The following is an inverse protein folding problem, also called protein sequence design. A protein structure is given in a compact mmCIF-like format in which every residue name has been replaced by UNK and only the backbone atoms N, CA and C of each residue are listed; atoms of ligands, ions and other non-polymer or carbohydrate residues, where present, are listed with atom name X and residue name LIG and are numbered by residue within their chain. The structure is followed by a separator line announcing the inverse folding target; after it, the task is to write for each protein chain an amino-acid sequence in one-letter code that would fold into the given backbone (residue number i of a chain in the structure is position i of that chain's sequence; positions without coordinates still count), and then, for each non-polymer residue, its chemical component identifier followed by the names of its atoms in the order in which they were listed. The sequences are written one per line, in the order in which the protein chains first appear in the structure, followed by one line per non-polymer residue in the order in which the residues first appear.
data_IF_549861052959
#
_entry.id   IF_549861052959
#
_cell.length_a   1.000
_cell.length_b   1.000
_cell.length_c   1.000
_cell.angle_alpha   90.00
_cell.angle_beta   90.00
_cell.angle_gamma   90.00
#
_symmetry.space_group_name_H-M   'P 1'
#
loop_
_entity.id
_entity.type
_entity.pdbx_description
1 polymer ?
#
# COMPACT_ATOMS: atom_id res chain seq x y z
N UNK A 1 19.53 -0.68 8.35
CA UNK A 1 21.28 -0.44 7.04
C UNK A 1 20.45 0.13 5.91
N UNK A 2 20.96 0.94 5.55
CA UNK A 2 20.45 1.93 3.91
C UNK A 2 20.75 0.78 2.98
N UNK A 3 20.21 1.00 2.21
CA UNK A 3 20.72 0.27 0.81
C UNK A 3 22.05 1.15 0.52
N UNK A 4 23.46 0.82 -0.09
CA UNK A 4 24.40 1.43 -1.05
C UNK A 4 23.92 1.68 -1.96
N UNK A 5 23.90 2.13 -2.76
CA UNK A 5 23.66 2.65 -4.42
C UNK A 5 21.82 2.87 -4.65
N UNK A 6 21.99 3.36 -5.87
CA UNK A 6 20.50 3.53 -6.31
C UNK A 6 19.89 2.29 -6.87
N UNK A 7 19.00 1.91 -6.35
CA UNK A 7 18.28 1.03 -6.69
C UNK A 7 17.25 1.20 -7.60
N UNK A 8 17.15 0.37 -8.50
CA UNK A 8 16.03 0.35 -9.68
C UNK A 8 15.12 -0.47 -10.12
N UNK A 9 14.13 -0.46 -9.08
CA UNK A 9 13.30 -1.15 -8.96
C UNK A 9 11.77 -0.98 -8.99
N UNK A 10 10.77 -1.82 -9.66
CA UNK A 10 9.42 -1.56 -9.71
C UNK A 10 9.03 -2.73 -8.85
N UNK A 11 8.60 -2.27 -7.84
CA UNK A 11 7.95 -3.03 -6.18
C UNK A 11 6.33 -3.06 -6.19
N UNK A 12 5.78 -4.38 -6.50
CA UNK A 12 4.30 -3.79 -6.07
C UNK A 12 3.76 -4.60 -4.83
N UNK A 13 3.01 -3.76 -3.84
CA UNK A 13 2.83 -4.60 -2.54
C UNK A 13 1.26 -5.01 -2.41
N UNK A 14 1.45 -6.01 -2.34
CA UNK A 14 0.42 -7.13 -2.09
C UNK A 14 -0.30 -7.49 -0.94
N UNK A 15 -1.40 -8.08 -0.30
CA UNK A 15 -2.24 -8.33 0.83
C UNK A 15 -3.32 -7.56 0.69
N UNK A 16 -4.11 -8.39 1.70
CA UNK A 16 -5.66 -7.77 2.53
C UNK A 16 -5.19 -6.13 2.52
N UNK A 17 -6.72 -5.27 2.69
CA UNK A 17 -6.45 -4.48 3.61
C UNK A 17 -6.34 -4.19 4.88
N UNK A 18 -5.42 -3.24 5.18
CA UNK A 18 -4.86 -3.47 6.65
C UNK A 18 -3.98 -4.37 6.90
N UNK A 19 -3.35 -5.07 6.09
CA UNK A 19 -2.21 -6.39 6.46
C UNK A 19 -0.78 -5.24 6.74
N UNK A 20 -1.13 -4.22 6.65
CA UNK A 20 0.14 -3.57 6.99
C UNK A 20 0.93 -3.49 5.86
N UNK A 21 0.60 -3.30 4.14
CA UNK A 21 1.95 -2.68 3.47
C UNK A 21 1.85 -1.31 3.57
N UNK A 22 1.04 -0.34 3.10
CA UNK A 22 1.24 0.62 3.65
C UNK A 22 2.35 1.17 4.66
N UNK A 23 2.40 0.90 5.43
CA UNK A 23 3.67 0.73 6.61
C UNK A 23 5.06 0.29 6.35
N UNK A 24 4.54 -1.12 5.65
CA UNK A 24 5.92 -1.55 4.97
C UNK A 24 6.15 -1.17 3.99
N UNK A 25 5.69 -0.36 3.24
CA UNK A 25 6.02 0.44 1.86
C UNK A 25 6.61 1.62 2.37
N UNK A 26 6.03 2.40 3.18
CA UNK A 26 6.55 3.79 3.94
C UNK A 26 8.03 3.08 4.40
N UNK A 27 8.54 2.36 5.18
CA UNK A 27 9.93 2.22 5.77
C UNK A 27 10.79 1.13 4.73
N UNK A 28 10.10 0.90 3.67
CA UNK A 28 11.62 0.13 2.50
C UNK A 28 11.51 1.59 1.68
N UNK A 29 10.83 2.49 1.22
CA UNK A 29 10.90 3.35 0.99
C UNK A 29 11.95 4.24 1.18
N UNK A 30 12.28 4.52 2.73
CA UNK A 30 13.40 5.26 3.76
C UNK A 30 14.22 4.23 3.06
N UNK A 31 14.75 3.24 2.92
CA UNK A 31 15.97 2.12 3.56
C UNK A 31 16.48 1.97 2.01
N UNK A 32 15.34 2.21 0.93
CA UNK A 32 15.51 2.40 -0.59
C UNK A 32 15.56 3.25 -1.57
N UNK A 33 15.26 4.29 -0.70
CA UNK A 33 14.88 5.72 -1.62
C UNK A 33 14.36 5.71 -3.03
N UNK A 34 13.47 5.18 -3.25
CA UNK A 34 12.27 4.17 -3.69
C UNK A 34 11.03 5.17 -3.57
N UNK A 35 10.58 6.20 -4.30
CA UNK A 35 9.16 6.93 -3.80
C UNK A 35 8.14 5.79 -3.93
N UNK A 36 7.16 5.74 -2.95
CA UNK A 36 6.14 5.21 -2.26
C UNK A 36 5.04 5.81 -2.98
N UNK A 37 4.49 5.11 -4.03
CA UNK A 37 3.22 5.78 -4.44
C UNK A 37 2.03 4.46 -4.42
N UNK A 38 0.88 5.53 -3.33
CA UNK A 38 -0.02 4.96 -2.65
C UNK A 38 -1.07 5.33 -3.62
N UNK A 39 -1.95 4.76 -4.23
CA UNK A 39 -3.49 5.19 -4.75
C UNK A 39 -4.28 5.61 -3.82
N UNK A 40 -4.54 4.67 -2.98
CA UNK A 40 -5.61 5.09 -1.55
C UNK A 40 -5.21 6.38 -1.17
N UNK A 41 -3.92 7.12 -1.03
CA UNK A 41 -3.52 8.78 -0.77
C UNK A 41 -4.01 9.29 -1.73
N UNK A 42 -3.21 9.09 -2.73
CA UNK A 42 -3.93 9.84 -4.23
C UNK A 42 -5.35 10.20 -4.35
N UNK A 43 -6.23 9.24 -3.96
CA UNK A 43 -7.31 9.16 -3.94
C UNK A 43 -7.95 10.21 -2.53
N UNK A 44 -7.80 9.78 -1.55
CA UNK A 44 -8.17 10.68 -0.38
C UNK A 44 -7.36 12.20 -0.53
N UNK A 45 -6.49 12.43 -1.47
CA UNK A 45 -5.87 13.77 -1.48
C UNK A 45 -7.43 14.57 -2.31
N UNK A 46 -7.48 13.61 -3.50
CA UNK A 46 -8.75 14.24 -4.64
C UNK A 46 -9.64 14.61 -4.01
N UNK A 47 -10.58 13.75 -2.87
CA UNK A 47 -11.26 13.60 -1.90
C UNK A 47 -11.59 14.45 -1.03
N UNK A 48 -10.07 15.04 -0.37
CA UNK A 48 -10.10 16.52 0.26
C UNK A 48 -10.04 17.69 -0.38
N UNK A 49 -9.67 17.82 -1.54
CA UNK A 49 -9.62 18.69 -2.51
C UNK A 49 -10.87 19.20 -3.00
N UNK A 50 -11.99 18.35 -2.80
CA UNK A 50 -13.12 18.13 -3.51
C UNK A 50 -13.31 18.06 -4.80
N UNK A 51 -12.21 17.60 -5.59
CA UNK A 51 -12.09 17.53 -7.15
C UNK A 51 -13.25 16.69 -7.55
N UNK A 52 -13.49 16.86 -8.85
CA UNK A 52 -14.32 15.61 -9.50
C UNK A 52 -14.28 14.07 -8.96
N UNK A 53 -12.74 14.10 -9.77
CA UNK A 53 -12.15 12.61 -9.24
C UNK A 53 -12.52 12.60 -7.89
N UNK A 54 -12.42 13.43 -6.56
CA UNK A 54 -12.31 12.59 -5.52
C UNK A 54 -13.49 12.56 -5.13
N UNK A 55 -15.31 12.99 -5.35
CA UNK A 55 -16.17 12.78 -5.43
C UNK A 55 -16.15 11.30 -6.16
N UNK A 56 -16.14 11.41 -7.16
CA UNK A 56 -16.63 9.98 -8.07
C UNK A 56 -15.69 8.76 -7.39
N UNK A 57 -14.42 8.72 -6.62
CA UNK A 57 -13.61 8.27 -5.74
C UNK A 57 -14.30 7.90 -4.22
N UNK A 58 -14.66 8.98 -3.83
CA UNK A 58 -15.57 9.31 -2.54
C UNK A 58 -16.63 8.39 -2.58
N UNK A 59 -17.75 8.20 -3.70
CA UNK A 59 -18.76 7.25 -3.83
C UNK A 59 -18.45 5.68 -3.93
N UNK A 60 -17.23 5.59 -4.27
CA UNK A 60 -16.95 3.96 -4.44
C UNK A 60 -16.44 3.28 -2.56
N UNK A 61 -15.26 4.20 -2.44
CA UNK A 61 -13.74 4.04 -1.23
C UNK A 61 -14.94 3.91 0.06
N UNK A 62 -16.22 4.73 0.42
CA UNK A 62 -17.11 4.98 1.13
C UNK A 62 -17.62 3.78 1.89
N UNK A 63 -18.23 2.89 0.54
CA UNK A 63 -18.85 1.51 0.31
C UNK A 63 -17.89 0.50 0.25
N UNK A 64 -16.41 0.29 0.47
CA UNK A 64 -15.17 -0.21 0.58
C UNK A 64 -15.21 -1.11 -0.91
N UNK A 65 -15.79 -0.38 -1.85
CA UNK A 65 -15.47 -0.73 -3.06
C UNK A 65 -14.41 0.39 -3.84
N UNK A 66 -13.87 -0.58 -5.21
CA UNK A 66 -12.59 -0.31 -5.91
C UNK A 66 -13.10 0.68 -6.82
N UNK A 67 -12.38 2.07 -7.04
CA UNK A 67 -12.41 3.21 -8.18
C UNK A 67 -12.44 2.18 -9.21
N UNK A 68 -13.03 2.57 -10.50
CA UNK A 68 -13.42 1.95 -11.84
C UNK A 68 -11.58 1.77 -12.13
N UNK A 69 -11.27 0.83 -12.65
CA UNK A 69 -9.76 0.48 -12.81
C UNK A 69 -9.31 1.55 -14.11
N UNK A 70 -10.16 1.75 -15.02
CA UNK A 70 -9.63 2.70 -15.75
C UNK A 70 -9.20 3.84 -14.92
N UNK A 71 -10.04 4.86 -14.30
CA UNK A 71 -9.64 5.87 -13.46
C UNK A 71 -8.03 5.55 -12.68
N UNK A 72 -8.05 4.17 -12.14
CA UNK A 72 -7.08 4.00 -11.33
C UNK A 72 -5.73 3.76 -12.32
N UNK A 73 -5.52 3.08 -13.49
CA UNK A 73 -5.14 2.98 -13.68
C UNK A 73 -4.10 4.10 -14.73
N UNK A 74 -5.31 5.32 -15.46
CA UNK A 74 -4.88 6.78 -15.92
C UNK A 74 -4.18 7.06 -14.64
N UNK A 75 -4.85 7.60 -13.27
CA UNK A 75 -3.84 8.18 -12.31
C UNK A 75 -2.20 7.41 -12.01
N UNK A 76 -2.29 6.60 -12.19
CA UNK A 76 -1.07 5.90 -11.57
C UNK A 76 -0.02 5.77 -13.67
N UNK A 77 -0.53 5.61 -14.48
CA UNK A 77 0.29 6.03 -15.88
C UNK A 77 0.62 7.15 -15.47
N UNK A 78 -0.22 8.46 -15.57
CA UNK A 78 0.19 9.77 -14.90
C UNK A 78 0.98 9.96 -14.08
N UNK A 79 1.07 9.50 -12.71
CA UNK A 79 2.15 9.64 -12.09
C UNK A 79 3.63 8.43 -12.34
N UNK A 80 3.69 7.81 -12.72
CA UNK A 80 4.94 7.15 -13.58
C UNK A 80 5.52 7.61 -14.76
N UNK A 81 5.27 8.54 -15.49
CA UNK A 81 5.78 9.81 -15.55
C UNK A 81 6.47 10.82 -14.94
N UNK A 82 6.21 10.66 -13.91
CA UNK A 82 7.52 11.87 -13.05
C UNK A 82 8.52 11.61 -12.73
N UNK A 83 9.34 12.24 -12.71
CA UNK A 83 10.86 12.20 -12.61
C UNK A 83 10.98 11.58 -11.88
N UNK A 84 10.69 11.55 -10.78
CA UNK A 84 11.16 10.64 -9.12
C UNK A 84 11.00 9.04 -9.24
N UNK A 85 9.88 8.79 -10.43
CA UNK A 85 9.47 7.51 -10.69
C UNK A 85 10.28 6.73 -11.87
N UNK A 86 10.71 7.52 -12.70
CA UNK A 86 11.67 6.77 -13.82
C UNK A 86 12.79 5.58 -13.50
N UNK A 87 12.97 5.62 -12.07
CA UNK A 87 14.14 4.47 -11.79
C UNK A 87 14.07 3.68 -10.87
N UNK A 88 12.48 3.40 -10.42
CA UNK A 88 11.67 2.34 -9.70
C UNK A 88 10.84 3.34 -8.77
N UNK A 89 9.77 2.14 -8.59
CA UNK A 89 8.27 3.16 -7.35
C UNK A 89 8.49 1.61 -6.64
N UNK A 90 7.56 1.82 -5.25
CA UNK A 90 7.28 1.22 -4.52
C UNK A 90 5.66 1.57 -4.88
N UNK A 91 4.86 0.45 -5.74
CA UNK A 91 3.42 1.01 -5.39
C UNK A 91 2.61 0.16 -4.64
N UNK A 92 1.53 0.87 -4.24
CA UNK A 92 0.72 0.66 -2.75
C UNK A 92 -0.63 0.66 -3.10
N UNK A 93 -1.47 -0.51 -3.40
CA UNK A 93 -3.15 -0.33 -3.42
C UNK A 93 -3.66 0.00 -5.11
N UNK A 94 -2.08 -0.94 -5.63
CA UNK A 94 -2.19 -0.71 -7.11
C UNK A 94 -1.19 -1.88 -7.68
N UNK A 95 -1.64 -2.88 -8.59
CA UNK A 95 -2.90 -3.19 -8.95
C UNK A 95 -3.73 -4.03 -7.98
N UNK A 96 -4.83 -4.11 -7.88
CA UNK A 96 -5.96 -4.58 -7.16
C UNK A 96 -6.87 -5.38 -8.26
N UNK A 97 -6.86 -5.61 -9.81
CA UNK A 97 -7.48 -6.15 -10.30
C UNK A 97 -6.48 -6.87 -11.45
N UNK A 98 -7.04 -8.17 -11.69
CA UNK A 98 -5.86 -8.54 -13.28
C UNK A 98 -5.55 -7.75 -14.16
N UNK A 99 -6.86 -6.90 -14.29
CA UNK A 99 -6.75 -6.02 -15.34
C UNK A 99 -6.06 -4.67 -14.90
N UNK A 100 -5.90 -4.42 -13.92
CA UNK A 100 -4.96 -3.39 -13.53
C UNK A 100 -3.70 -3.79 -13.62
N UNK A 101 -3.18 -5.00 -13.42
CA UNK A 101 -1.92 -5.92 -13.55
C UNK A 101 -1.46 -5.84 -15.11
N UNK A 102 -2.44 -6.11 -15.93
CA UNK A 102 -2.13 -6.19 -16.95
C UNK A 102 -1.78 -4.60 -17.92
N UNK A 103 -2.40 -4.00 -17.42
CA UNK A 103 -2.29 -2.48 -17.61
C UNK A 103 -1.00 -1.96 -17.17
N UNK A 104 -0.44 -2.11 -16.22
CA UNK A 104 0.70 -2.05 -15.34
C UNK A 104 1.93 -2.55 -16.14
N UNK A 105 1.47 -3.56 -16.65
CA UNK A 105 3.13 -4.69 -17.53
C UNK A 105 3.20 -3.70 -18.54
N UNK A 106 1.92 -3.62 -19.28
CA UNK A 106 1.97 -2.45 -20.71
C UNK A 106 2.54 -1.13 -20.68
N UNK A 107 1.91 -0.27 -19.52
CA UNK A 107 2.85 0.78 -19.30
C UNK A 107 4.39 0.84 -18.69
N UNK A 108 4.62 0.53 -18.20
CA UNK A 108 6.21 -0.54 -17.79
C UNK A 108 6.89 -0.90 -19.21
N UNK A 109 6.41 -1.73 -19.98
CA UNK A 109 7.22 -2.34 -20.99
C UNK A 109 7.41 -1.29 -22.24
N UNK A 110 6.07 -0.30 -22.19
CA UNK A 110 6.51 0.99 -23.40
C UNK A 110 7.61 1.63 -22.83
N UNK A 111 8.56 1.64 -21.80
CA UNK A 111 9.55 2.36 -21.18
C UNK A 111 10.99 1.14 -21.14
N UNK A 112 10.46 0.01 -21.55
CA UNK A 112 11.38 -0.82 -21.54
C UNK A 112 11.79 -1.57 -19.95
N UNK A 113 10.70 -1.37 -18.71
CA UNK A 113 10.64 -1.57 -17.63
C UNK A 113 10.23 -2.97 -17.40
N UNK A 114 9.83 -3.45 -15.77
CA UNK A 114 9.07 -4.40 -16.12
C UNK A 114 8.58 -4.32 -14.24
N UNK A 115 7.77 -4.88 -13.74
CA UNK A 115 7.48 -5.70 -11.81
C UNK A 115 8.50 -6.56 -11.51
N UNK A 116 9.64 -6.12 -10.47
CA UNK A 116 10.93 -6.70 -10.74
C UNK A 116 10.69 -8.13 -9.14
N UNK A 117 9.67 -7.48 -8.24
CA UNK A 117 9.11 -8.11 -7.18
C UNK A 117 8.01 -7.64 -6.93
N UNK A 118 7.16 -8.75 -6.07
CA UNK A 118 5.80 -8.32 -5.75
C UNK A 118 5.67 -9.19 -4.46
N UNK A 119 5.79 -8.42 -3.35
CA UNK A 119 6.04 -9.07 -1.60
C UNK A 119 4.50 -9.20 -1.18
N UNK A 120 4.05 -10.54 -1.20
CA UNK A 120 2.47 -10.44 -0.53
C UNK A 120 2.61 -10.52 0.96
N UNK A 121 1.68 -9.52 1.66
CA UNK A 121 1.44 -9.84 3.40
C UNK A 121 0.71 -10.84 3.81
N UNK A 122 1.09 -11.56 4.06
CA UNK A 122 -0.24 -12.44 4.82
C UNK A 122 -0.43 -12.69 6.09
N UNK A 123 -1.87 -11.84 6.67
CA UNK A 123 -2.61 -11.69 7.69
C UNK A 123 -3.57 -12.20 8.05
N UNK A 124 -3.65 -12.80 8.85
CA UNK A 124 -5.42 -13.52 9.08
C UNK A 124 -6.30 -12.17 9.32
N UNK A 125 -7.33 -12.71 9.04
CA UNK A 125 -8.40 -11.64 9.22
C UNK A 125 -8.99 -10.89 10.24
N UNK A 126 -9.09 -11.71 11.12
CA UNK A 126 -9.01 -11.16 12.76
C UNK A 126 -8.04 -9.91 13.40
N UNK A 127 -6.79 -10.46 12.87
CA UNK A 127 -5.78 -9.63 13.26
C UNK A 127 -6.10 -8.01 12.24
N UNK A 128 -6.61 -8.29 11.06
CA UNK A 128 -6.37 -7.14 9.72
C UNK A 128 -7.75 -6.54 10.48
N UNK A 129 -8.74 -7.28 10.93
CA UNK A 129 -10.12 -6.05 11.39
C UNK A 129 -9.48 -5.27 12.48
N UNK A 130 -8.82 -6.19 13.59
CA UNK A 130 -8.58 -5.46 14.92
C UNK A 130 -7.75 -4.21 14.38
N UNK A 131 -6.34 -4.11 13.40
CA UNK A 131 -5.82 -3.61 13.39
C UNK A 131 -6.63 -2.24 12.27
N UNK A 132 -7.44 -2.35 12.31
CA UNK A 132 -7.99 -1.03 11.12
C UNK A 132 -9.10 -0.54 12.14
N UNK A 133 -9.60 -1.23 12.70
CA UNK A 133 -10.39 -0.50 13.82
C UNK A 133 -10.06 0.39 14.90
N UNK A 134 -8.58 -0.44 15.02
CA UNK A 134 -7.95 0.78 16.05
C UNK A 134 -6.65 1.49 15.55
N UNK A 135 -6.81 1.83 14.12
CA UNK A 135 -5.58 2.64 13.13
C UNK A 135 -6.08 4.20 13.45
N UNK A 136 -5.28 5.00 13.75
CA UNK A 136 -5.24 6.17 13.60
C UNK A 136 -3.66 7.15 13.04
N UNK A 137 -4.34 7.51 11.96
CA UNK A 137 -3.17 8.25 10.88
C UNK A 137 -2.97 9.33 11.01
N UNK A 138 -1.82 10.26 11.23
CA UNK A 138 -1.27 11.51 11.46
C UNK A 138 -2.26 12.63 10.30
N UNK A 139 -2.88 13.62 10.86
CA UNK A 139 -3.76 14.27 9.84
C UNK A 139 -2.22 15.40 9.32
N UNK A 140 -0.99 15.46 9.36
CA UNK A 140 -0.06 15.90 8.61
C UNK A 140 0.19 15.10 7.19
N UNK A 141 -0.55 15.41 6.22
CA UNK A 141 -0.24 14.63 5.15
C UNK A 141 1.45 14.45 4.74
N UNK A 142 2.31 15.24 5.05
CA UNK A 142 3.51 15.36 4.81
C UNK A 142 4.48 13.69 5.71
N UNK A 143 3.86 14.29 6.97
CA UNK A 143 4.46 12.81 8.02
C UNK A 143 3.90 11.88 8.08
N UNK A 144 2.51 11.50 7.56
CA UNK A 144 1.45 10.20 7.17
C UNK A 144 1.59 9.61 8.19
N UNK A 145 2.46 9.57 9.15
CA UNK A 145 2.56 8.37 9.89
C UNK A 145 1.35 7.34 10.71
N UNK A 146 1.25 5.87 10.94
CA UNK A 146 0.10 5.27 11.10
C UNK A 146 1.17 4.66 12.40
N UNK A 147 -0.50 4.53 13.10
CA UNK A 147 -0.96 4.29 14.44
C UNK A 147 -1.81 3.20 14.55
N UNK A 148 -1.42 1.96 15.47
CA UNK A 148 -2.12 1.68 16.31
C UNK A 148 -2.72 1.38 17.59
N UNK A 149 -4.21 2.32 17.69
CA UNK A 149 -4.21 2.51 19.46
C UNK A 149 -4.11 0.69 20.41
N UNK A 150 -3.71 -0.17 19.68
CA UNK A 150 -3.77 -0.83 20.86
C UNK A 150 -2.18 -1.90 20.78
N UNK A 151 -1.85 -1.74 19.25
CA UNK A 151 -0.66 -2.67 18.84
C UNK A 151 0.63 -1.67 19.30
N UNK A 152 0.63 -0.68 18.67
CA UNK A 152 1.51 0.59 18.35
C UNK A 152 0.98 1.84 18.93
N UNK A 153 0.87 2.23 20.20
CA UNK A 153 -0.23 3.30 20.82
C UNK A 153 0.89 4.84 20.34
N UNK A 154 0.72 6.07 20.36
CA UNK A 154 1.30 7.17 20.14
C UNK A 154 1.49 7.42 22.02
N UNK A 155 2.38 7.75 22.09
CA UNK A 155 3.04 8.10 23.45
C UNK A 155 1.99 9.45 23.87
N UNK A 156 1.56 10.14 23.55
CA UNK A 156 0.25 11.23 24.14
C UNK A 156 -1.26 10.53 22.97
N UNK A 157 -1.83 10.39 23.87
CA UNK A 157 -3.27 9.60 23.06
C UNK A 157 -3.67 10.85 22.12
N UNK A 158 -4.19 10.41 20.77
CA UNK A 158 -4.40 11.39 20.24
C UNK A 158 -3.49 12.31 19.51
N UNK A 159 -1.61 12.35 19.70
CA UNK A 159 -0.93 13.41 19.05
C UNK A 159 -0.04 12.21 18.40
N UNK A 160 0.44 12.48 17.02
CA UNK A 160 1.52 12.04 16.56
C UNK A 160 2.59 12.32 17.06
N UNK A 161 3.74 11.32 17.39
CA UNK A 161 5.27 11.14 17.87
C UNK A 161 6.02 11.94 17.16
N UNK A 162 5.53 12.01 15.95
CA UNK A 162 7.02 12.77 14.96
C UNK A 162 6.89 14.14 14.55
N UNK A 163 5.82 14.49 14.18
CA UNK A 163 5.41 15.99 13.91
C UNK A 163 4.30 16.74 14.82
N UNK A 164 3.94 16.37 16.48
CA UNK A 164 3.24 17.04 17.10
C UNK A 164 1.71 17.09 16.74
N UNK A 165 1.54 16.78 15.30
CA UNK A 165 -0.14 16.77 14.49
C UNK A 165 -0.88 15.96 15.04
N UNK A 166 -2.58 16.50 15.15
CA UNK A 166 -3.67 15.18 15.06
C UNK A 166 -3.53 13.93 15.21
N UNK A 167 -4.10 12.88 15.62
CA UNK A 167 -4.26 11.50 14.78
C UNK A 167 -5.77 11.33 14.41
N UNK A 168 -5.99 10.91 13.33
CA UNK A 168 -7.45 10.96 13.07
C UNK A 168 -7.79 9.34 12.70
N UNK A 169 -9.04 9.13 12.64
CA UNK A 169 -9.52 7.81 12.10
C UNK A 169 -9.83 8.17 10.78
N UNK A 170 -9.84 7.27 10.49
CA UNK A 170 -10.44 7.34 8.37
C UNK A 170 -11.77 7.39 8.74
N UNK A 171 -12.71 7.76 7.67
CA UNK A 171 -13.87 7.22 7.87
C UNK A 171 -14.61 6.58 7.11
N UNK A 172 -13.74 5.41 6.28
CA UNK A 172 -13.59 4.01 5.63
C UNK A 172 -12.70 3.30 6.81
N UNK A 173 -13.09 3.40 8.09
CA UNK A 173 -12.38 2.34 8.97
C UNK A 173 -13.63 1.97 9.88
N UNK A 174 -14.86 1.46 9.57
CA UNK A 174 -15.94 0.81 9.96
C UNK A 174 -15.89 -0.46 10.08
N UNK A 175 -16.67 -1.24 10.76
CA UNK A 175 -16.97 -3.14 10.80
C UNK A 175 -17.86 -3.20 9.35
N UNK A 176 -18.54 -2.69 8.96
CA UNK A 176 -19.04 -3.00 7.27
C UNK A 176 -18.03 -2.33 5.97
N UNK A 177 -17.79 -1.51 6.09
CA UNK A 177 -16.65 -1.11 5.27
C UNK A 177 -15.42 -1.98 5.32
N UNK A 178 -15.08 -2.63 6.66
CA UNK A 178 -14.01 -3.26 6.02
C UNK A 178 -14.30 -4.71 5.57
N UNK A 179 -15.59 -5.58 6.45
CA UNK A 179 -16.32 -6.44 5.54
C UNK A 179 -16.21 -6.69 4.24
N UNK A 180 -16.63 -5.75 3.50
CA UNK A 180 -17.23 -5.52 2.19
C UNK A 180 -15.57 -5.51 1.13
N UNK A 181 -14.17 -4.63 2.19
CA UNK A 181 -12.91 -4.32 1.72
C UNK A 181 -12.48 -6.09 1.58
N UNK A 182 -12.75 -6.49 2.99
CA UNK A 182 -11.83 -8.04 2.40
C UNK A 182 -12.69 -9.05 1.96
N UNK A 183 -14.08 -8.99 1.13
CA UNK A 183 -14.42 -9.97 0.50
C UNK A 183 -14.34 -9.10 -1.34
N UNK A 184 -14.43 -8.26 -1.40
CA UNK A 184 -13.61 -7.13 -2.50
C UNK A 184 -12.53 -7.61 -2.59
N UNK A 185 -11.63 -7.56 -1.95
CA UNK A 185 -9.92 -8.13 -2.22
C UNK A 185 -9.55 -9.52 -2.54
N UNK A 186 -11.01 -10.91 -1.47
CA UNK A 186 -10.83 -11.76 -1.87
C UNK A 186 -11.03 -12.36 -3.51
N UNK A 187 -12.45 -11.58 -3.83
CA UNK A 187 -13.01 -12.03 -4.94
C UNK A 187 -11.87 -11.66 -6.61
N UNK A 188 -11.14 -10.35 -5.84
CA UNK A 188 -9.91 -10.18 -7.15
C UNK A 188 -8.76 -10.59 -6.76
N UNK A 189 -8.28 -10.84 -5.75
CA UNK A 189 -6.74 -10.93 -5.34
C UNK A 189 -6.69 -12.21 -5.91
N UNK A 190 -7.56 -13.11 -5.88
CA UNK A 190 -7.20 -14.68 -6.57
C UNK A 190 -6.16 -14.76 -8.08
N UNK A 191 -7.20 -13.72 -8.88
CA UNK A 191 -6.61 -14.25 -10.46
C UNK A 191 -5.09 -13.16 -10.58
N UNK A 192 -5.12 -12.32 -9.70
CA UNK A 192 -3.36 -11.35 -9.28
C UNK A 192 -2.70 -11.90 -9.25
N UNK A 193 -2.99 -12.72 -7.36
CA UNK A 193 -1.92 -13.56 -7.41
C UNK A 193 -1.41 -14.38 -8.07
N UNK A 194 -2.48 -15.33 -9.42
CA UNK A 194 -2.20 -16.33 -9.83
C UNK A 194 -1.27 -16.02 -11.02
N UNK A 195 -1.44 -14.71 -11.08
CA UNK A 195 -0.57 -13.62 -12.99
C UNK A 195 0.95 -13.52 -11.99
N UNK A 196 1.15 -13.00 -10.70
CA UNK A 196 2.21 -12.69 -10.33
C UNK A 196 3.26 -13.46 -10.05
N UNK A 197 2.45 -15.34 -9.35
CA UNK A 197 2.94 -16.64 -9.39
C UNK A 197 3.49 -16.92 -10.46
N UNK A 198 2.41 -17.01 -11.90
CA UNK A 198 3.44 -17.58 -12.62
C UNK A 198 4.36 -16.88 -13.47
N UNK A 199 4.41 -15.43 -13.40
CA UNK A 199 5.58 -14.64 -13.88
C UNK A 199 6.96 -14.93 -12.86
N UNK A 200 6.77 -16.02 -11.71
CA UNK A 200 8.21 -16.48 -10.93
C UNK A 200 8.57 -14.97 -10.04
N UNK A 201 7.72 -13.84 -9.87
CA UNK A 201 8.35 -12.46 -8.88
C UNK A 201 7.15 -12.64 -8.13
N UNK A 202 6.07 -13.59 -7.46
CA UNK A 202 5.46 -12.97 -5.97
C UNK A 202 6.31 -14.00 -5.71
N UNK A 203 6.45 -13.38 -4.39
CA UNK A 203 6.77 -13.39 -2.46
C UNK A 203 5.90 -13.57 -1.87
N UNK A 204 5.46 -14.31 -1.22
CA UNK A 204 4.58 -14.31 0.23
C UNK A 204 5.05 -14.41 1.48
N UNK A 205 4.76 -13.31 2.08
CA UNK A 205 5.46 -12.98 3.54
C UNK A 205 4.70 -12.92 4.54
N UNK A 206 4.69 -13.92 5.35
CA UNK A 206 4.07 -14.10 6.62
C UNK A 206 4.75 -13.39 7.78
N UNK A 207 4.73 -12.33 8.67
CA UNK A 207 5.32 -11.97 9.82
C UNK A 207 4.91 -13.12 11.10
N UNK A 208 6.44 -13.14 11.44
CA UNK A 208 6.31 -13.88 13.04
C UNK A 208 5.22 -13.72 13.97
N UNK A 209 4.84 -12.45 14.21
CA UNK A 209 3.85 -12.05 15.02
C UNK A 209 3.91 -10.99 14.59
N UNK A 210 1.72 -10.75 13.78
CA UNK A 210 1.83 -9.46 13.57
C UNK A 210 1.28 -8.53 14.56
N UNK A 211 1.30 -9.29 15.28
CA UNK A 211 0.76 -7.81 16.46
C UNK A 211 1.79 -7.00 17.01
N UNK A 212 3.12 -7.56 16.79
CA UNK A 212 4.43 -7.05 16.83
C UNK A 212 4.63 -5.70 16.68
N UNK A 213 5.01 -4.42 17.70
CA UNK A 213 5.01 -3.57 17.03
C UNK A 213 6.42 -3.01 16.02
N UNK A 214 7.15 -4.18 15.88
CA UNK A 214 8.10 -3.86 14.60
C UNK A 214 7.71 -5.38 13.73
N UNK A 215 6.05 -5.46 13.42
CA UNK A 215 6.20 -6.58 12.36
C UNK A 215 6.27 -5.69 11.11
N UNK A 216 6.32 -4.87 10.67
CA UNK A 216 6.27 -4.01 9.28
C UNK A 216 7.54 -4.10 9.07
N UNK A 217 8.46 -3.88 9.89
CA UNK A 217 10.19 -4.12 10.40
C UNK A 217 10.77 -5.07 9.62
N UNK A 218 10.10 -6.09 10.47
CA UNK A 218 10.95 -7.78 10.04
C UNK A 218 10.43 -7.97 8.57
N UNK A 219 9.14 -7.96 8.01
CA UNK A 219 8.37 -8.18 6.71
C UNK A 219 9.66 -7.19 6.01
N UNK A 220 9.85 -5.76 5.96
CA UNK A 220 11.06 -4.85 5.60
C UNK A 220 12.58 -5.44 4.89
N UNK A 221 12.88 -5.82 6.27
CA UNK A 221 14.13 -6.77 6.23
C UNK A 221 14.01 -8.46 4.90
N UNK A 222 12.90 -9.00 5.30
CA UNK A 222 12.83 -9.63 4.74
C UNK A 222 13.24 -9.68 3.23
N UNK A 223 12.29 -8.74 2.80
CA UNK A 223 11.71 -8.08 1.48
C UNK A 223 13.37 -7.48 0.91
N UNK A 224 14.45 -7.19 1.94
CA UNK A 224 15.41 -6.85 1.33
C UNK A 224 16.53 -7.63 1.50
N UNK A 225 16.39 -8.58 2.27
CA UNK A 225 17.26 -9.90 2.01
C UNK A 225 16.86 -10.57 0.70
N UNK A 226 15.67 -10.52 0.22
CA UNK A 226 15.15 -11.30 -0.96
C UNK A 226 16.04 -10.56 -2.35
N UNK A 227 15.77 -9.26 -2.15
CA UNK A 227 16.11 -8.07 -3.29
C UNK A 227 17.80 -8.34 -3.48
N UNK A 228 18.43 -8.49 -2.29
CA UNK A 228 20.28 -8.78 -2.35
C UNK A 228 20.05 -10.23 -2.55
N UNK A 229 19.50 -11.14 -3.44
CA UNK A 229 19.67 -12.18 -3.53
C UNK A 229 19.46 -12.07 -5.28
N UNK A 230 19.17 -11.09 -5.64
CA UNK A 230 18.22 -11.43 -7.23
C UNK A 230 19.26 -10.52 -7.74
#
# INVERSE_FOLDING_TARGET
MLWKGELKMYIVMLGAPGSGKGTTAKILAKKTNLPHISTGDMFREQIKKDTELGKLANSYISKGQLVPDEVTIHIVEDRLTWEDAQNGVILDGFPRTLEQAKALDEILEKQAKKVDIVPELIISDDVIIDRILHRATCSNKECGAIYNTKFKPPKVEGICDICGSALVTRTDDNRETIQNRLEVYRNNSKDLISYYQEKGILVSIEPEDPTAENASEQVVNKILEIIKRK
#
